data_IF_038696722412
#
_entry.id   IF_038696722412
#
_cell.length_a   1.000
_cell.length_b   1.000
_cell.length_c   1.000
_cell.angle_alpha   90.00
_cell.angle_beta   90.00
_cell.angle_gamma   90.00
#
_symmetry.space_group_name_H-M   'P 1'
#
loop_
_entity.id
_entity.type
_entity.pdbx_description
1 polymer ?
#
# COMPACT_ATOMS: atom_id res chain seq x y z
N UNK A 1 -16.07 -24.58 15.86
CA UNK A 1 -16.12 -24.23 14.92
C UNK A 1 -14.87 -23.14 14.41
N UNK A 2 -13.55 -23.48 13.83
CA UNK A 2 -12.00 -23.37 14.09
C UNK A 2 -12.55 -21.49 13.10
N UNK A 3 -12.12 -20.90 13.96
CA UNK A 3 -12.12 -19.56 12.81
C UNK A 3 -11.35 -19.24 11.29
N UNK A 4 -11.55 -19.12 10.20
CA UNK A 4 -10.81 -18.64 9.75
C UNK A 4 -9.96 -17.52 10.00
N UNK A 5 -9.40 -16.80 10.88
CA UNK A 5 -8.52 -15.61 11.48
C UNK A 5 -7.00 -15.68 11.19
N UNK A 6 -6.43 -16.24 10.46
CA UNK A 6 -5.03 -16.00 10.38
C UNK A 6 -4.75 -15.89 8.93
N UNK A 7 -5.48 -15.25 7.88
CA UNK A 7 -4.79 -15.09 6.49
C UNK A 7 -4.45 -14.05 6.27
N UNK A 8 -4.36 -13.13 6.69
CA UNK A 8 -3.94 -12.03 6.21
C UNK A 8 -3.02 -11.17 7.42
N UNK A 9 -2.44 -11.53 8.00
CA UNK A 9 -1.92 -10.76 9.15
C UNK A 9 -0.68 -10.14 8.22
N UNK A 10 -0.12 -10.23 6.72
CA UNK A 10 0.60 -9.61 6.14
C UNK A 10 -0.37 -9.40 4.84
N UNK A 11 -0.12 -8.37 4.13
CA UNK A 11 -0.69 -8.25 2.48
C UNK A 11 0.34 -7.47 1.83
N UNK A 12 0.46 -7.80 0.69
CA UNK A 12 1.04 -7.43 -0.58
C UNK A 12 2.54 -6.98 -0.05
N UNK A 13 3.20 -8.33 0.95
CA UNK A 13 4.73 -8.47 1.13
C UNK A 13 5.51 -8.66 -0.30
N UNK A 14 4.77 -9.67 -1.26
CA UNK A 14 5.71 -10.35 -2.46
C UNK A 14 5.57 -8.67 -3.62
N UNK A 15 4.99 -8.09 -3.48
CA UNK A 15 5.02 -7.45 -4.33
C UNK A 15 5.97 -5.67 -4.33
N UNK A 16 6.66 -5.77 -5.51
CA UNK A 16 7.52 -4.91 -5.14
C UNK A 16 7.13 -3.10 -5.95
N UNK A 17 7.12 -2.05 -5.40
CA UNK A 17 6.58 -1.20 -5.43
C UNK A 17 8.08 -0.05 -5.13
N UNK A 18 7.44 1.37 -5.83
CA UNK A 18 8.10 2.31 -5.32
C UNK A 18 7.10 3.71 -5.79
N UNK A 19 6.94 4.83 -4.31
CA UNK A 19 6.13 5.82 -4.54
C UNK A 19 6.76 7.16 -5.13
N UNK A 20 7.96 6.68 -5.38
CA UNK A 20 8.63 7.65 -6.69
C UNK A 20 7.75 7.87 -8.16
N UNK A 21 7.59 6.82 -8.49
CA UNK A 21 6.21 7.27 -9.42
C UNK A 21 5.28 8.42 -9.61
N UNK A 22 4.56 8.38 -10.61
CA UNK A 22 3.79 9.88 -10.60
C UNK A 22 2.32 8.97 -9.82
N UNK A 23 1.42 9.90 -9.76
CA UNK A 23 0.18 9.28 -9.45
C UNK A 23 -0.34 8.99 -10.84
N UNK A 24 -1.44 7.42 -10.99
CA UNK A 24 -1.83 6.87 -11.93
C UNK A 24 -3.23 7.60 -12.06
N UNK A 25 -3.29 7.92 -13.56
CA UNK A 25 -5.07 8.64 -13.90
C UNK A 25 -5.94 7.52 -13.15
N UNK A 26 -5.74 6.25 -13.60
CA UNK A 26 -6.46 4.95 -13.17
C UNK A 26 -5.45 3.29 -13.02
N UNK A 27 -6.45 2.78 -13.02
CA UNK A 27 -5.83 1.22 -12.01
C UNK A 27 -5.30 0.48 -13.37
N UNK A 28 -5.91 0.57 -14.71
CA UNK A 28 -5.12 0.35 -15.70
C UNK A 28 -3.73 1.05 -15.88
N UNK A 29 -3.55 1.99 -16.59
CA UNK A 29 -2.26 2.97 -16.06
C UNK A 29 -1.07 2.59 -14.59
N UNK A 30 -2.05 2.37 -13.99
CA UNK A 30 -1.15 1.80 -12.75
C UNK A 30 -0.74 0.64 -12.62
N UNK A 31 -1.46 -0.47 -12.94
CA UNK A 31 -1.16 -1.98 -13.76
C UNK A 31 0.28 -1.90 -14.57
N UNK A 32 -0.24 -1.07 -15.79
CA UNK A 32 1.22 -0.73 -16.84
C UNK A 32 2.31 -0.42 -16.21
N UNK A 33 2.14 0.36 -15.33
CA UNK A 33 3.63 1.27 -14.27
C UNK A 33 4.05 0.50 -13.43
N UNK A 34 2.98 -0.52 -13.10
CA UNK A 34 3.67 -2.08 -12.11
C UNK A 34 4.57 -2.92 -12.30
N UNK A 35 3.42 -3.37 -14.00
CA UNK A 35 4.44 -4.37 -14.76
C UNK A 35 6.13 -3.83 -15.05
N UNK A 36 5.95 -2.55 -15.75
CA UNK A 36 7.34 -1.64 -16.26
C UNK A 36 8.12 -1.90 -15.19
N UNK A 37 7.66 -1.04 -13.71
CA UNK A 37 8.52 -1.01 -12.49
C UNK A 37 9.37 -2.50 -12.37
N UNK A 38 8.51 -3.65 -12.11
CA UNK A 38 9.03 -5.19 -11.75
C UNK A 38 10.03 -5.34 -12.75
N UNK A 39 9.44 -5.39 -14.10
CA UNK A 39 10.39 -5.58 -15.05
C UNK A 39 11.89 -4.73 -14.99
N UNK A 40 11.52 -3.79 -14.97
CA UNK A 40 12.91 -2.80 -14.51
C UNK A 40 14.12 -3.31 -13.21
N UNK A 41 13.31 -3.81 -12.17
CA UNK A 41 14.29 -4.39 -11.03
C UNK A 41 13.92 -5.94 -11.36
N UNK A 42 14.09 -6.73 -12.73
CA UNK A 42 14.00 -7.85 -12.83
C UNK A 42 13.42 -8.88 -11.85
N UNK A 43 12.20 -8.32 -11.26
CA UNK A 43 11.58 -9.28 -10.18
C UNK A 43 10.43 -9.39 -11.29
N UNK A 44 9.53 -10.45 -10.16
CA UNK A 44 8.36 -10.86 -11.64
C UNK A 44 7.12 -10.50 -10.48
N UNK A 45 5.99 -9.57 -11.39
CA UNK A 45 4.55 -9.63 -10.47
C UNK A 45 3.85 -10.83 -10.28
N UNK A 46 3.89 -11.00 -9.10
CA UNK A 46 2.62 -12.09 -8.33
C UNK A 46 1.25 -12.42 -8.90
N UNK A 47 1.37 -13.23 -9.38
CA UNK A 47 0.39 -13.76 -10.23
C UNK A 47 -1.05 -13.73 -9.86
N UNK A 48 -1.35 -13.54 -8.09
CA UNK A 48 -2.26 -13.13 -7.79
C UNK A 48 -2.38 -11.27 -7.79
N UNK A 49 -1.84 -10.75 -7.76
CA UNK A 49 -2.45 -9.35 -7.55
C UNK A 49 -4.13 -9.00 -8.04
N UNK A 50 -4.16 -9.90 -8.72
CA UNK A 50 -6.11 -9.53 -8.92
C UNK A 50 -6.70 -9.95 -7.75
N UNK A 51 -6.46 -10.65 -6.59
CA UNK A 51 -7.15 -11.53 -5.86
C UNK A 51 -8.05 -10.52 -5.09
N UNK A 52 -9.41 -11.44 -4.64
CA UNK A 52 -10.04 -10.23 -3.78
C UNK A 52 -9.51 -10.72 -2.15
N UNK A 53 -9.54 -9.90 -1.27
CA UNK A 53 -9.21 -9.48 -0.46
C UNK A 53 -10.41 -9.74 0.99
N UNK A 54 -11.47 -9.95 0.46
CA UNK A 54 -12.27 -10.02 1.24
C UNK A 54 -13.17 -8.85 2.13
N UNK A 55 -12.60 -7.62 2.36
CA UNK A 55 -12.92 -6.75 2.83
C UNK A 55 -13.00 -5.48 1.71
N UNK A 56 -13.79 -4.37 1.98
CA UNK A 56 -14.09 -3.62 1.01
C UNK A 56 -13.90 -1.89 1.96
N UNK A 57 -13.32 -1.95 2.71
CA UNK A 57 -12.92 -0.99 3.89
C UNK A 57 -11.78 -1.06 4.69
N UNK A 58 -10.95 -0.09 4.58
CA UNK A 58 -9.24 -0.39 6.21
C UNK A 58 -8.61 0.67 6.23
N UNK A 59 -8.36 0.97 7.21
CA UNK A 59 -7.64 2.27 7.57
C UNK A 59 -6.29 2.21 7.57
N UNK A 60 -5.54 2.83 6.61
CA UNK A 60 -3.61 2.68 6.29
C UNK A 60 -3.29 4.01 7.71
N UNK A 61 -2.24 2.86 8.58
CA UNK A 61 -1.60 3.90 9.35
C UNK A 61 -0.06 3.97 8.71
N UNK A 62 0.40 5.13 8.41
CA UNK A 62 1.66 5.77 7.41
C UNK A 62 2.08 6.76 8.27
N UNK A 63 3.39 6.72 8.30
CA UNK A 63 4.31 8.09 8.29
C UNK A 63 5.74 8.37 7.92
N UNK A 64 5.80 9.73 7.43
CA UNK A 64 6.47 10.45 6.52
C UNK A 64 7.57 11.47 7.17
N UNK A 65 8.73 11.79 6.32
CA UNK A 65 9.28 12.59 7.21
C UNK A 65 9.00 14.29 6.51
N UNK A 66 8.65 15.01 7.10
CA UNK A 66 8.57 16.42 6.73
C UNK A 66 9.43 17.66 7.65
N UNK A 67 9.66 18.80 6.77
CA UNK A 67 10.71 19.53 7.54
C UNK A 67 9.30 20.85 7.80
N UNK A 68 9.32 20.72 9.27
CA UNK A 68 8.75 21.54 9.95
C UNK A 68 9.37 22.78 10.93
N UNK A 69 9.51 24.05 10.83
CA UNK A 69 10.14 25.06 11.19
C UNK A 69 11.33 24.83 11.46
N UNK A 70 12.36 24.54 10.10
CA UNK A 70 13.88 24.05 9.63
C UNK A 70 14.05 22.92 10.75
N UNK A 71 13.05 21.76 11.11
CA UNK A 71 13.50 20.62 11.84
C UNK A 71 12.64 19.52 10.94
N UNK A 72 13.72 18.69 10.69
CA UNK A 72 12.77 17.26 10.24
C UNK A 72 12.25 16.49 11.53
N UNK A 73 11.05 16.34 11.16
CA UNK A 73 9.76 15.50 11.80
C UNK A 73 9.02 14.57 11.68
N UNK A 74 9.09 13.47 12.05
CA UNK A 74 8.39 12.24 11.36
C UNK A 74 6.64 12.53 12.22
N UNK A 75 5.92 12.74 10.66
CA UNK A 75 4.72 13.02 11.03
C UNK A 75 4.06 11.56 10.84
N UNK A 76 2.98 11.23 11.65
CA UNK A 76 2.11 10.04 11.80
C UNK A 76 0.37 10.20 11.43
N UNK A 77 0.65 9.86 10.38
CA UNK A 77 -0.93 9.90 9.74
C UNK A 77 -1.78 8.90 9.71
N UNK A 78 -3.01 8.52 9.26
CA UNK A 78 -3.96 7.59 9.04
C UNK A 78 -4.90 8.07 7.38
N UNK A 79 -4.91 7.01 6.89
CA UNK A 79 -6.31 7.42 5.85
C UNK A 79 -7.05 6.19 5.99
N UNK A 80 -8.32 6.36 5.27
CA UNK A 80 -9.64 5.59 5.41
C UNK A 80 -10.00 5.18 3.82
N UNK A 81 -9.58 3.64 3.61
CA UNK A 81 -9.69 3.36 2.22
C UNK A 81 -10.85 2.33 1.74
N UNK A 82 -11.85 3.13 0.61
CA UNK A 82 -12.96 2.07 0.54
C UNK A 82 -12.90 1.83 -1.13
N UNK A 83 -13.09 0.75 -1.11
CA UNK A 83 -13.88 -0.04 -2.84
C UNK A 83 -14.67 -0.06 -3.15
N UNK A 84 -14.88 0.71 -4.37
CA UNK A 84 -16.33 1.12 -5.11
C UNK A 84 -16.86 -0.59 -5.18
N UNK A 85 -16.17 -1.93 -4.98
CA UNK A 85 -16.34 -3.04 -5.36
C UNK A 85 -17.44 -3.54 -3.92
N UNK A 86 -17.31 -4.67 -3.94
CA UNK A 86 -17.67 -5.71 -3.02
C UNK A 86 -16.70 -6.14 -1.46
N UNK A 87 -15.63 -6.02 -2.91
CA UNK A 87 -13.96 -6.48 -1.96
C UNK A 87 -13.57 -5.58 -2.51
N UNK A 88 -12.26 -4.90 -2.11
CA UNK A 88 -10.72 -4.93 -2.68
C UNK A 88 -10.23 -6.10 -3.16
N UNK A 89 -9.34 -5.87 -4.55
CA UNK A 89 -8.25 -6.23 -5.13
C UNK A 89 -7.06 -6.23 -4.25
N UNK A 90 -6.16 -6.79 -4.47
CA UNK A 90 -4.84 -6.45 -3.78
C UNK A 90 -4.39 -5.41 -4.97
N UNK A 91 -4.59 -5.13 -6.34
CA UNK A 91 -4.33 -3.87 -6.95
C UNK A 91 -4.58 -2.85 -6.67
N UNK A 92 -6.08 -3.21 -6.74
CA UNK A 92 -7.02 -1.51 -6.30
C UNK A 92 -6.32 -1.16 -4.85
N UNK A 93 -6.47 -1.84 -4.12
CA UNK A 93 -5.60 -1.31 -2.78
C UNK A 93 -4.35 -0.76 -3.15
N UNK A 94 -3.19 -1.74 -3.60
CA UNK A 94 -2.76 -0.66 -3.82
C UNK A 94 -2.29 0.55 -4.80
N UNK A 95 -3.26 0.88 -5.95
CA UNK A 95 -3.59 1.86 -6.70
C UNK A 95 -3.91 2.62 -5.57
N UNK A 96 -5.19 2.42 -4.89
CA UNK A 96 -5.90 3.53 -3.68
C UNK A 96 -4.89 4.13 -2.92
N UNK A 97 -3.50 3.07 -2.12
CA UNK A 97 -2.62 3.81 -1.09
C UNK A 97 -1.76 4.60 -1.92
N UNK A 98 -1.43 4.02 -3.41
CA UNK A 98 -0.11 4.87 -4.11
C UNK A 98 -0.95 6.55 -3.98
N UNK A 99 -1.79 6.35 -4.82
CA UNK A 99 -2.11 7.99 -4.95
C UNK A 99 -2.54 8.48 -4.07
N UNK A 100 -3.31 8.18 -2.79
CA UNK A 100 -3.05 9.28 -1.98
C UNK A 100 -1.79 9.17 -0.89
N UNK A 101 -0.76 8.61 -0.79
CA UNK A 101 0.60 8.67 -0.38
C UNK A 101 1.58 9.31 -1.25
N UNK A 102 1.39 9.28 -2.59
CA UNK A 102 2.59 9.37 -3.37
C UNK A 102 3.30 10.92 -2.82
N UNK A 103 2.33 11.83 -2.77
CA UNK A 103 2.62 12.43 -2.74
C UNK A 103 3.97 12.99 -1.02
N UNK A 104 3.48 12.42 -0.66
CA UNK A 104 4.47 12.33 0.68
C UNK A 104 6.19 11.55 0.72
N UNK A 105 5.87 10.55 -0.24
CA UNK A 105 7.10 9.73 -0.74
C UNK A 105 7.58 10.28 -1.84
N UNK A 106 7.32 10.58 -2.66
CA UNK A 106 7.96 10.96 -4.05
C UNK A 106 9.26 11.46 -4.06
N UNK A 107 9.44 12.40 -2.82
CA UNK A 107 10.80 12.99 -2.63
C UNK A 107 11.85 12.30 -1.72
N UNK A 108 10.96 11.16 -1.34
CA UNK A 108 11.78 9.81 -0.12
C UNK A 108 12.21 9.19 -0.89
N UNK A 109 13.55 9.47 -1.78
CA UNK A 109 13.26 8.27 -2.94
C UNK A 109 14.52 7.14 -2.30
N UNK A 110 14.49 7.11 -1.07
CA UNK A 110 14.74 5.51 -0.17
C UNK A 110 13.78 4.75 0.41
N UNK A 111 12.51 4.77 0.13
CA UNK A 111 11.41 4.38 0.84
C UNK A 111 10.81 3.12 -0.30
N UNK A 112 10.81 2.00 -0.42
CA UNK A 112 10.33 0.87 -1.46
C UNK A 112 9.11 0.27 -0.20
N UNK A 113 8.36 0.38 -0.93
CA UNK A 113 6.78 -0.62 -0.41
C UNK A 113 6.95 -2.20 0.04
N UNK A 114 7.04 -2.24 1.03
CA UNK A 114 7.41 -3.60 2.02
C UNK A 114 5.66 -4.39 2.36
N UNK A 115 4.61 -4.08 2.11
CA UNK A 115 3.65 -4.32 2.17
C UNK A 115 2.78 -3.40 3.30
N UNK A 116 1.95 -4.33 4.08
CA UNK A 116 0.87 -3.98 5.18
C UNK A 116 0.62 -4.69 5.93
N UNK A 117 1.45 -4.37 7.19
CA UNK A 117 0.95 -5.40 8.75
C UNK A 117 -0.19 -5.22 9.57
N UNK A 118 -0.72 -5.88 9.84
CA UNK A 118 -1.91 -6.31 10.43
C UNK A 118 -1.83 -5.80 11.74
N UNK A 119 -2.56 -4.42 12.76
CA UNK A 119 -2.28 -4.12 13.79
C UNK A 119 -3.57 -4.58 14.69
N UNK A 120 -3.06 -5.28 15.68
CA UNK A 120 -4.28 -6.14 16.66
C UNK A 120 -5.09 -4.86 17.19
N UNK A 121 -6.52 -4.60 15.83
CA UNK A 121 -7.06 -4.00 17.01
C UNK A 121 -8.75 -5.23 16.18
N UNK A 122 -9.46 -5.36 17.31
CA UNK A 122 -10.87 -6.13 17.11
C UNK A 122 -11.90 -5.64 16.44
N UNK A 123 -11.57 -4.31 16.52
CA UNK A 123 -13.13 -3.43 16.15
C UNK A 123 -12.95 -3.38 14.66
N UNK A 124 -11.67 -2.72 14.08
CA UNK A 124 -11.53 -2.03 13.06
C UNK A 124 -10.03 -3.05 12.37
N UNK A 125 -10.12 -3.14 10.62
CA UNK A 125 -8.92 -3.20 10.04
C UNK A 125 -7.90 -2.19 9.61
N UNK A 126 -7.10 -2.22 10.17
CA UNK A 126 -6.40 -1.37 10.25
C UNK A 126 -4.82 -1.70 10.13
N UNK A 127 -4.36 -1.91 8.98
CA UNK A 127 -2.90 -1.95 8.62
C UNK A 127 -1.91 -0.24 8.42
N UNK A 128 -0.80 -1.06 9.07
CA UNK A 128 0.69 -0.16 8.93
C UNK A 128 1.13 -0.49 7.80
N UNK A 129 1.78 0.76 7.01
CA UNK A 129 2.30 0.82 6.03
C UNK A 129 3.70 0.86 6.43
N UNK A 130 4.33 -0.25 4.95
CA UNK A 130 5.73 -0.95 5.97
C UNK A 130 7.03 -0.22 4.44
N UNK A 131 7.80 0.03 5.17
CA UNK A 131 8.71 0.83 3.98
C UNK A 131 9.71 0.13 4.62
N UNK A 132 10.61 0.19 3.34
CA UNK A 132 12.28 -0.10 3.38
C UNK A 132 12.78 0.72 3.63
N UNK A 133 14.19 0.59 3.54
CA UNK A 133 15.30 1.76 3.44
C UNK A 133 16.65 1.74 2.51
#
# INVERSE_FOLDING_TARGET
MASEDGKYYWLLEEVSWSFAQEKSADINAFYDSLEIYNKDIEVELPDYIGAGLGFNEVIIKYSYVELIDNNWTTVRNEIQLKSDYESFSELELLYQLHNNLQIHYMQQDKHYFEGLELQEDKKKLIYELMLGS
#
